data_IF_414480695308
#
_entry.id   IF_414480695308
#
_cell.length_a   1.000
_cell.length_b   1.000
_cell.length_c   1.000
_cell.angle_alpha   90.00
_cell.angle_beta   90.00
_cell.angle_gamma   90.00
#
_symmetry.space_group_name_H-M   'P 1'
#
loop_
_entity.id
_entity.type
_entity.pdbx_description
1 polymer ?
#
# COMPACT_ATOMS: atom_id res chain seq x y z
N UNK A 1 -1.36 -11.88 5.08
CA UNK A 1 -0.07 -12.63 4.49
C UNK A 1 0.69 -12.76 5.88
N UNK A 2 1.71 -13.82 6.03
CA UNK A 2 1.94 -14.07 6.60
C UNK A 2 3.70 -14.00 6.10
N UNK A 3 4.73 -13.36 7.36
CA UNK A 3 6.12 -13.02 6.77
C UNK A 3 6.53 -14.79 7.20
N UNK A 4 7.96 -14.47 6.34
CA UNK A 4 8.84 -15.87 6.90
C UNK A 4 9.42 -15.55 8.28
N UNK A 5 9.06 -14.78 8.58
CA UNK A 5 9.90 -14.48 10.34
C UNK A 5 8.68 -14.93 11.33
N UNK A 6 7.46 -14.65 10.76
CA UNK A 6 5.84 -14.78 11.43
C UNK A 6 5.72 -16.31 10.91
N UNK A 7 6.34 -16.65 10.24
CA UNK A 7 6.31 -18.58 10.03
C UNK A 7 6.90 -18.95 10.84
N UNK A 8 8.75 -18.22 10.80
CA UNK A 8 8.92 -19.12 12.14
C UNK A 8 8.96 -19.19 14.17
N UNK A 9 8.17 -18.13 13.96
CA UNK A 9 7.68 -18.01 15.25
C UNK A 9 6.34 -18.97 15.53
N UNK A 10 5.74 -19.12 14.08
CA UNK A 10 4.39 -19.95 14.55
C UNK A 10 4.97 -21.76 14.46
N UNK A 11 5.48 -21.67 13.74
CA UNK A 11 6.39 -23.13 13.30
C UNK A 11 6.47 -23.33 15.01
N UNK A 12 7.71 -22.56 15.86
CA UNK A 12 8.10 -22.72 16.92
C UNK A 12 7.09 -22.97 18.14
N UNK A 13 5.86 -21.99 17.83
CA UNK A 13 4.74 -22.06 18.87
C UNK A 13 3.71 -23.18 18.35
N UNK A 14 3.64 -24.29 17.23
CA UNK A 14 3.19 -24.33 16.70
C UNK A 14 2.44 -25.73 17.91
N UNK A 15 3.00 -26.53 18.14
CA UNK A 15 2.80 -27.80 19.35
C UNK A 15 2.12 -26.94 20.43
N UNK A 16 2.21 -26.12 20.90
CA UNK A 16 1.58 -25.44 22.30
C UNK A 16 0.51 -24.74 21.89
N UNK A 17 -0.02 -24.50 20.54
CA UNK A 17 -1.00 -23.95 19.59
C UNK A 17 -1.69 -24.74 19.29
N UNK A 18 -1.78 -26.06 18.84
CA UNK A 18 -2.49 -27.10 19.04
C UNK A 18 -3.32 -27.76 19.92
N UNK A 19 -2.18 -27.58 21.51
CA UNK A 19 -3.01 -28.31 22.32
C UNK A 19 -3.81 -27.11 23.10
N UNK A 20 -3.50 -26.15 22.77
CA UNK A 20 -4.76 -24.77 23.04
C UNK A 20 -5.85 -24.89 22.59
N UNK A 21 -6.10 -25.39 21.29
CA UNK A 21 -7.11 -25.41 20.13
C UNK A 21 -7.47 -26.73 20.51
N UNK A 22 -7.27 -27.72 20.82
CA UNK A 22 -7.89 -28.49 21.61
C UNK A 22 -8.45 -28.44 22.48
N UNK A 23 -10.36 -28.51 22.40
CA UNK A 23 -11.19 -28.24 23.29
C UNK A 23 -10.84 -29.77 24.35
N UNK A 24 -11.71 -29.45 25.08
CA UNK A 24 -11.82 -30.79 26.23
C UNK A 24 -12.46 -31.90 25.41
N UNK A 25 -13.45 -31.53 24.93
CA UNK A 25 -14.27 -32.52 24.35
C UNK A 25 -13.93 -33.20 22.61
N UNK A 26 -12.98 -34.29 22.83
CA UNK A 26 -12.56 -34.85 21.26
C UNK A 26 -13.45 -34.42 19.99
N UNK A 27 -14.76 -35.08 20.09
CA UNK A 27 -15.44 -34.68 18.84
C UNK A 27 -15.44 -33.42 18.46
N UNK A 28 -15.18 -32.73 19.20
CA UNK A 28 -15.11 -30.80 18.50
C UNK A 28 -13.74 -30.66 17.95
N UNK A 29 -12.71 -31.78 18.41
CA UNK A 29 -11.13 -31.61 17.89
C UNK A 29 -11.40 -32.45 16.54
N UNK A 30 -12.21 -33.33 16.56
CA UNK A 30 -11.61 -34.23 15.23
C UNK A 30 -12.55 -33.44 14.20
N UNK A 31 -13.82 -32.75 14.50
CA UNK A 31 -14.63 -31.63 13.65
C UNK A 31 -13.59 -30.68 12.72
N UNK A 32 -13.22 -29.88 14.19
CA UNK A 32 -12.44 -28.77 13.67
C UNK A 32 -11.26 -29.21 12.56
N UNK A 33 -10.22 -30.23 13.03
CA UNK A 33 -9.28 -30.94 12.69
C UNK A 33 -9.91 -31.31 10.73
N UNK A 34 -11.13 -31.78 10.87
CA UNK A 34 -11.87 -31.99 9.74
C UNK A 34 -12.28 -31.57 8.78
N UNK A 35 -12.32 -29.88 9.33
CA UNK A 35 -13.17 -28.42 8.50
C UNK A 35 -11.46 -28.25 8.18
N UNK A 36 -10.33 -27.81 9.02
CA UNK A 36 -9.35 -27.68 8.70
C UNK A 36 -8.34 -28.35 7.28
N UNK A 37 -8.70 -29.62 7.07
CA UNK A 37 -7.73 -30.71 6.53
C UNK A 37 -8.99 -30.77 4.93
N UNK A 38 -10.33 -30.31 5.21
CA UNK A 38 -11.11 -30.08 3.73
C UNK A 38 -10.59 -29.27 3.18
N UNK A 39 -10.69 -28.07 3.77
CA UNK A 39 -10.48 -26.87 3.35
C UNK A 39 -8.88 -26.54 2.42
N UNK A 40 -7.83 -27.37 2.83
CA UNK A 40 -6.56 -27.22 2.84
C UNK A 40 -6.30 -28.70 1.30
N UNK A 41 -7.66 -29.10 1.45
CA UNK A 41 -7.83 -30.42 0.08
C UNK A 41 -8.04 -29.35 -1.10
N UNK A 42 -9.01 -28.57 -1.01
CA UNK A 42 -9.45 -28.21 -1.75
C UNK A 42 -9.04 -26.74 -2.65
N UNK A 43 -8.12 -26.71 -1.92
CA UNK A 43 -7.19 -25.63 -2.09
C UNK A 43 -5.92 -25.80 -3.13
N UNK A 44 -5.59 -27.13 -3.58
CA UNK A 44 -4.94 -27.97 -4.28
C UNK A 44 -3.31 -27.35 -3.99
N UNK A 45 -3.49 -27.09 -2.46
CA UNK A 45 -2.57 -26.69 -1.16
C UNK A 45 -1.49 -27.97 -0.50
N UNK A 46 -2.54 -29.16 -0.72
CA UNK A 46 -2.20 -29.96 0.16
C UNK A 46 -1.67 -31.01 -0.31
N UNK A 47 -0.41 -31.70 0.14
CA UNK A 47 0.51 -32.99 -0.16
C UNK A 47 0.12 -33.86 0.58
N UNK A 48 -0.59 -33.82 1.57
CA UNK A 48 -0.67 -35.28 2.86
C UNK A 48 -2.22 -35.83 2.17
N UNK A 49 -3.07 -35.48 1.47
CA UNK A 49 -4.11 -36.19 1.33
C UNK A 49 -4.66 -36.44 2.61
N UNK A 50 -5.37 -35.48 3.34
CA UNK A 50 -6.12 -35.74 4.65
C UNK A 50 -7.35 -36.47 4.86
N UNK A 51 -7.87 -36.09 3.68
CA UNK A 51 -9.33 -36.24 3.57
C UNK A 51 -9.40 -38.07 3.34
N UNK A 52 -8.29 -38.93 3.20
CA UNK A 52 -8.07 -40.38 3.39
C UNK A 52 -8.06 -40.76 4.50
N UNK A 53 -7.67 -40.06 5.70
CA UNK A 53 -7.83 -40.79 7.37
C UNK A 53 -9.09 -41.20 7.66
N UNK A 54 -9.17 -42.41 7.97
CA UNK A 54 -9.94 -43.37 9.20
C UNK A 54 -10.40 -42.76 10.15
N UNK A 55 -11.47 -42.91 10.18
CA UNK A 55 -11.95 -42.48 11.54
C UNK A 55 -11.63 -42.97 12.91
N UNK A 56 -10.95 -44.05 12.79
CA UNK A 56 -10.01 -45.06 14.01
C UNK A 56 -9.21 -44.12 14.05
N UNK A 57 -8.32 -43.85 13.22
CA UNK A 57 -7.29 -42.98 13.43
C UNK A 57 -7.60 -41.47 13.87
N UNK A 58 -8.80 -40.95 13.81
CA UNK A 58 -9.58 -39.71 14.65
C UNK A 58 -9.95 -40.02 15.77
N UNK A 59 -9.72 -41.61 16.20
CA UNK A 59 -10.69 -41.54 17.68
C UNK A 59 -9.29 -41.31 18.97
N UNK A 60 -8.15 -40.80 18.23
CA UNK A 60 -6.87 -41.50 18.94
C UNK A 60 -6.72 -39.80 19.12
N UNK A 61 -6.91 -39.16 20.06
CA UNK A 61 -6.32 -37.57 20.51
C UNK A 61 -5.08 -37.11 20.41
N UNK A 62 -3.85 -37.93 20.59
CA UNK A 62 -2.60 -37.55 20.56
C UNK A 62 -2.73 -37.53 19.38
N UNK A 63 -3.17 -38.62 17.98
CA UNK A 63 -2.69 -37.98 16.68
C UNK A 63 -3.45 -37.39 16.18
N UNK A 64 -4.68 -37.24 16.58
CA UNK A 64 -5.40 -35.97 16.04
C UNK A 64 -4.71 -34.71 16.83
N UNK A 65 -4.02 -34.17 17.41
CA UNK A 65 -2.91 -33.55 17.61
C UNK A 65 -1.73 -33.50 16.80
N UNK A 66 -1.19 -34.15 16.68
CA UNK A 66 0.19 -34.57 15.56
C UNK A 66 -0.65 -33.92 14.43
N UNK A 67 -1.77 -34.61 13.56
CA UNK A 67 -2.28 -33.99 12.25
C UNK A 67 -2.09 -32.78 12.43
N UNK A 68 -3.27 -32.01 13.49
CA UNK A 68 -3.86 -30.82 13.70
C UNK A 68 -2.21 -29.99 13.69
N UNK A 69 -0.91 -30.14 14.22
CA UNK A 69 0.38 -29.70 14.20
C UNK A 69 0.71 -29.32 13.03
N UNK A 70 0.46 -30.97 12.30
CA UNK A 70 1.26 -30.68 10.42
C UNK A 70 0.20 -29.85 9.56
N UNK A 71 -1.20 -30.13 9.98
CA UNK A 71 -1.88 -29.14 9.40
C UNK A 71 -1.96 -27.39 9.06
N UNK A 72 -1.75 -27.17 10.48
CA UNK A 72 -1.09 -25.81 10.76
C UNK A 72 0.13 -25.35 9.86
N UNK A 73 1.46 -26.67 10.56
CA UNK A 73 2.11 -25.97 9.84
C UNK A 73 2.48 -26.00 8.14
N UNK A 74 1.70 -26.51 7.50
CA UNK A 74 1.03 -26.24 5.97
C UNK A 74 0.42 -24.86 5.75
N UNK A 75 -0.12 -24.94 6.73
CA UNK A 75 -0.75 -23.57 6.26
C UNK A 75 -0.46 -22.59 6.30
N UNK A 76 0.57 -22.63 7.47
CA UNK A 76 2.04 -21.44 7.21
C UNK A 76 2.79 -21.34 6.49
N UNK A 77 2.91 -22.47 5.61
CA UNK A 77 3.40 -22.90 4.77
C UNK A 77 3.06 -22.40 2.88
N UNK A 78 1.52 -22.56 2.99
CA UNK A 78 0.97 -21.48 1.92
C UNK A 78 0.89 -20.23 2.20
N UNK A 79 0.74 -20.10 3.42
CA UNK A 79 0.60 -18.39 3.62
C UNK A 79 2.43 -17.52 3.11
N UNK A 80 3.46 -18.24 3.50
CA UNK A 80 4.16 -18.02 2.59
C UNK A 80 5.18 -17.74 1.28
N UNK A 81 3.87 -19.10 0.75
CA UNK A 81 4.39 -18.95 -1.07
C UNK A 81 3.68 -17.55 -1.24
N UNK A 82 3.07 -17.22 -0.85
CA UNK A 82 2.94 -15.36 -1.06
C UNK A 82 3.75 -14.33 -0.80
N UNK A 83 4.66 -14.70 0.48
CA UNK A 83 5.87 -13.77 0.67
C UNK A 83 6.77 -14.27 -0.32
N UNK A 84 7.16 -15.21 -1.06
CA UNK A 84 8.09 -15.99 -1.54
C UNK A 84 7.65 -14.69 -2.88
N UNK A 85 6.54 -14.62 -3.46
CA UNK A 85 6.36 -14.06 -4.39
C UNK A 85 6.26 -12.79 -4.10
N UNK A 86 6.25 -11.96 -3.05
CA UNK A 86 6.35 -10.74 -2.48
C UNK A 86 7.31 -9.74 -3.27
N UNK A 87 7.08 -8.62 -4.15
CA UNK A 87 8.18 -7.42 -4.39
C UNK A 87 9.14 -7.64 -3.29
N UNK A 88 10.29 -7.26 -3.58
CA UNK A 88 11.52 -7.63 -2.79
C UNK A 88 12.35 -5.77 -2.88
N UNK A 89 12.82 -5.23 -2.28
CA UNK A 89 13.05 -3.51 -2.18
C UNK A 89 14.32 -3.42 -1.89
N UNK A 90 14.91 -2.67 -2.51
CA UNK A 90 16.32 -2.04 -1.93
C UNK A 90 15.98 -1.24 -0.64
N UNK A 91 17.46 -1.09 -0.04
CA UNK A 91 17.45 0.28 1.42
C UNK A 91 17.66 1.22 0.33
N UNK A 92 17.77 1.80 -1.09
CA UNK A 92 17.73 2.77 -1.46
C UNK A 92 16.05 3.43 -2.19
N UNK A 93 15.68 2.08 -2.22
CA UNK A 93 14.11 2.37 -2.73
C UNK A 93 13.44 2.22 -1.75
N UNK A 94 13.21 1.75 -0.43
CA UNK A 94 12.97 2.08 1.04
C UNK A 94 12.96 3.28 1.35
N UNK A 95 14.13 3.91 1.01
CA UNK A 95 14.64 5.09 1.59
C UNK A 95 13.46 6.38 0.80
N UNK A 96 12.99 6.11 -0.39
CA UNK A 96 12.24 6.81 -1.44
C UNK A 96 11.32 6.85 -0.45
N UNK A 97 10.39 5.15 -0.30
CA UNK A 97 9.20 5.43 0.16
C UNK A 97 8.60 6.02 1.33
N UNK A 98 9.93 5.74 2.75
CA UNK A 98 9.87 6.41 4.20
C UNK A 98 10.28 7.67 3.54
N UNK A 99 10.72 8.35 3.19
CA UNK A 99 11.12 9.79 2.98
C UNK A 99 12.71 10.07 4.11
N UNK A 100 13.49 9.24 4.05
CA UNK A 100 14.67 9.22 4.81
C UNK A 100 15.56 8.63 3.72
N UNK A 101 16.72 9.37 4.42
CA UNK A 101 18.32 8.68 3.89
C UNK A 101 18.55 6.94 3.79
N UNK A 102 18.91 6.61 2.52
CA UNK A 102 19.79 5.12 3.15
C UNK A 102 20.27 4.88 4.00
N UNK A 103 21.27 5.42 4.62
CA UNK A 103 21.98 5.34 5.90
C UNK A 103 20.98 5.31 7.49
N UNK A 104 19.65 5.85 7.27
CA UNK A 104 18.49 5.74 8.10
C UNK A 104 17.54 4.57 8.28
N UNK A 105 17.85 4.19 6.84
CA UNK A 105 17.10 2.50 6.88
C UNK A 105 18.18 1.38 6.92
N UNK A 106 19.26 1.82 6.90
CA UNK A 106 20.59 0.52 7.11
C UNK A 106 20.71 0.96 8.75
N UNK A 107 20.71 1.89 9.51
CA UNK A 107 20.35 1.80 11.40
C UNK A 107 19.07 1.13 11.61
N UNK A 108 18.07 1.15 10.92
CA UNK A 108 16.77 0.96 11.14
C UNK A 108 17.25 -1.09 11.17
N UNK A 109 17.58 -1.46 10.37
CA UNK A 109 17.89 -2.82 9.80
C UNK A 109 19.20 -3.32 10.98
N UNK A 110 19.94 -2.47 11.35
CA UNK A 110 20.72 -2.77 12.30
C UNK A 110 20.20 -2.91 13.53
N UNK A 111 18.84 -1.89 14.04
CA UNK A 111 18.32 -1.73 15.03
C UNK A 111 17.51 -3.00 15.29
N UNK A 112 17.08 -3.58 14.23
CA UNK A 112 16.22 -4.71 14.18
C UNK A 112 14.94 -4.55 14.36
N UNK A 113 14.87 -3.49 13.63
CA UNK A 113 13.06 -2.56 13.01
C UNK A 113 12.65 -3.26 11.76
N UNK A 114 13.46 -4.31 11.09
CA UNK A 114 13.01 -4.93 10.04
C UNK A 114 13.06 -5.73 10.67
N UNK A 115 11.73 -6.97 11.08
CA UNK A 115 11.84 -7.85 11.89
C UNK A 115 11.91 -9.20 10.47
N UNK A 116 13.25 -10.20 10.89
CA UNK A 116 13.74 -10.98 9.89
C UNK A 116 14.70 -10.75 9.32
N UNK A 117 14.95 -9.18 9.40
CA UNK A 117 16.01 -8.76 8.82
C UNK A 117 17.39 -9.02 8.98
N UNK A 118 18.16 -9.89 8.80
CA UNK A 118 19.67 -9.54 9.27
C UNK A 118 20.44 -9.23 8.14
N UNK A 119 21.85 -8.39 8.64
CA UNK A 119 22.96 -8.20 7.69
C UNK A 119 23.34 -9.60 7.37
N UNK A 120 23.01 -10.55 6.39
CA UNK A 120 24.37 -11.34 6.03
C UNK A 120 25.44 -10.98 5.17
N UNK A 121 26.53 -10.88 6.02
CA UNK A 121 27.35 -10.49 5.45
C UNK A 121 27.88 -8.70 5.01
N UNK A 122 28.89 -8.41 5.72
CA UNK A 122 29.48 -6.55 5.15
C UNK A 122 29.66 -6.93 4.01
N UNK A 123 28.18 -5.61 2.94
CA UNK A 123 28.68 -5.55 1.35
C UNK A 123 27.22 -6.26 0.47
N UNK A 124 26.72 -7.24 0.86
CA UNK A 124 25.49 -7.53 0.35
C UNK A 124 24.44 -6.11 0.53
N UNK A 125 24.08 -5.92 -0.37
CA UNK A 125 22.92 -5.21 -0.78
C UNK A 125 21.42 -5.85 -0.16
N UNK A 126 20.70 -5.65 0.96
CA UNK A 126 19.60 -6.34 1.81
C UNK A 126 18.54 -6.11 0.95
N UNK A 127 18.08 -7.29 0.87
CA UNK A 127 16.50 -7.28 -0.28
C UNK A 127 15.68 -7.38 1.04
N UNK A 128 14.38 -6.48 0.90
CA UNK A 128 13.55 -6.37 2.06
C UNK A 128 12.16 -7.18 1.23
N UNK A 129 11.28 -7.71 2.04
CA UNK A 129 10.39 -8.19 0.92
C UNK A 129 9.07 -6.94 1.39
N UNK A 130 8.17 -6.86 0.62
CA UNK A 130 6.86 -5.60 1.05
C UNK A 130 6.51 -6.62 1.94
N UNK A 131 6.35 -7.77 2.29
CA UNK A 131 5.32 -8.16 3.72
C UNK A 131 6.16 -8.32 4.78
N UNK A 132 7.76 -7.88 4.53
CA UNK A 132 8.87 -7.65 6.19
C UNK A 132 7.41 -6.74 7.00
N UNK A 133 7.82 -6.94 8.47
CA UNK A 133 7.23 -6.18 9.15
C UNK A 133 8.18 -4.81 9.76
N UNK A 134 7.99 -3.86 9.57
CA UNK A 134 8.52 -2.46 10.26
C UNK A 134 8.08 -2.46 11.40
N UNK A 135 9.06 -2.09 12.59
CA UNK A 135 8.15 -1.47 13.64
C UNK A 135 8.69 0.09 13.71
N UNK A 136 7.69 0.60 14.00
CA UNK A 136 7.99 2.20 14.23
C UNK A 136 8.56 2.20 15.40
N UNK A 137 9.10 3.86 16.01
CA UNK A 137 9.68 4.33 16.78
C UNK A 137 8.66 4.43 18.44
N UNK A 138 7.48 4.03 18.12
CA UNK A 138 6.23 3.95 19.06
C UNK A 138 6.03 2.40 19.39
N UNK A 139 6.71 1.82 18.64
CA UNK A 139 6.50 -0.18 18.84
C UNK A 139 5.30 -0.28 17.91
N UNK A 140 4.69 0.41 16.96
CA UNK A 140 3.80 0.18 16.17
C UNK A 140 4.14 -0.78 14.72
N UNK A 141 3.44 -1.90 14.38
CA UNK A 141 4.03 -2.84 12.99
C UNK A 141 3.20 -2.51 12.33
N UNK A 142 4.37 -2.40 10.97
CA UNK A 142 3.46 -1.94 9.79
C UNK A 142 4.22 -2.67 8.59
N UNK A 143 3.16 -3.21 7.72
CA UNK A 143 4.02 -4.33 6.53
C UNK A 143 4.75 -3.57 5.52
N UNK A 144 5.87 -3.18 5.15
CA UNK A 144 6.38 -2.60 4.03
C UNK A 144 5.48 -2.42 3.15
N UNK A 145 4.78 -3.15 2.25
CA UNK A 145 3.82 -2.61 1.57
C UNK A 145 2.59 -1.69 1.95
N UNK A 146 2.17 -1.50 3.12
CA UNK A 146 1.31 -0.78 3.17
C UNK A 146 1.76 0.90 3.68
N UNK A 147 3.71 0.75 4.19
CA UNK A 147 3.96 2.30 3.61
C UNK A 147 4.18 2.41 2.44
N UNK A 148 4.62 1.86 1.59
CA UNK A 148 4.68 1.45 0.01
C UNK A 148 3.21 2.45 -0.68
N UNK A 149 2.32 1.70 -0.29
CA UNK A 149 0.80 2.13 -0.73
C UNK A 149 0.47 3.07 -0.45
N UNK A 150 0.65 3.76 0.91
CA UNK A 150 0.34 5.07 1.35
C UNK A 150 1.16 6.23 0.56
N UNK A 151 2.53 5.90 0.58
CA UNK A 151 3.43 6.73 -0.58
C UNK A 151 3.29 6.46 -1.84
N UNK A 152 2.86 5.63 -2.29
CA UNK A 152 2.03 5.60 -3.57
C UNK A 152 1.19 6.30 -4.07
N UNK A 153 -0.13 6.16 -3.08
CA UNK A 153 -1.22 7.40 -2.79
C UNK A 153 -1.05 9.09 -2.76
N UNK A 154 -0.32 8.95 -1.90
CA UNK A 154 0.21 9.92 -1.74
C UNK A 154 0.72 10.63 -3.11
N UNK A 155 1.81 9.97 -3.27
CA UNK A 155 2.29 10.21 -5.08
C UNK A 155 1.13 10.39 -6.31
N UNK A 156 0.14 9.76 -5.89
CA UNK A 156 -1.09 9.72 -6.74
C UNK A 156 -1.83 10.94 -6.74
N UNK A 157 -1.83 11.50 -5.50
CA UNK A 157 -2.37 12.33 -5.13
C UNK A 157 -1.46 13.93 -5.14
N UNK A 158 -0.30 13.91 -4.97
CA UNK A 158 0.87 14.72 -6.00
C UNK A 158 1.00 14.27 -7.23
N UNK A 159 0.62 13.44 -7.24
CA UNK A 159 0.68 13.02 -9.01
C UNK A 159 -0.59 13.78 -10.00
N UNK A 160 -1.74 13.84 -9.20
CA UNK A 160 -3.11 14.97 -9.32
C UNK A 160 -2.61 15.96 -9.10
N UNK A 161 -1.61 16.37 -8.45
CA UNK A 161 -0.84 17.47 -7.85
C UNK A 161 0.09 18.01 -8.72
N UNK A 162 0.61 17.02 -9.78
CA UNK A 162 1.68 17.04 -10.92
C UNK A 162 1.02 17.50 -12.26
N UNK A 163 -0.53 17.34 -12.05
CA UNK A 163 -1.63 17.81 -12.95
C UNK A 163 -2.02 19.11 -12.75
N UNK A 164 -1.46 19.77 -11.67
CA UNK A 164 -1.44 21.45 -11.07
C UNK A 164 -0.95 22.36 -12.46
N UNK A 165 0.31 21.89 -13.33
CA UNK A 165 0.09 22.69 -14.92
C UNK A 165 -0.94 22.71 -15.78
N UNK A 166 -1.36 21.27 -16.01
CA UNK A 166 -2.91 21.25 -17.07
C UNK A 166 -3.97 21.03 -16.12
N UNK A 167 -4.17 21.16 -15.08
CA UNK A 167 -5.77 21.52 -14.40
C UNK A 167 -5.29 22.58 -14.08
N UNK A 168 -4.65 23.43 -13.54
CA UNK A 168 -4.00 25.28 -13.98
C UNK A 168 -4.51 25.81 -15.37
N UNK A 169 -4.00 25.24 -16.47
CA UNK A 169 -4.66 25.74 -17.55
C UNK A 169 -5.76 25.20 -17.96
N UNK A 170 -6.47 24.26 -17.46
CA UNK A 170 -7.85 23.52 -17.41
C UNK A 170 -8.92 24.52 -16.96
N UNK A 171 -8.48 25.23 -15.56
CA UNK A 171 -8.95 25.58 -14.59
C UNK A 171 -8.93 26.96 -15.21
N UNK A 172 -7.81 27.71 -15.91
CA UNK A 172 -7.95 29.01 -16.59
C UNK A 172 -8.47 29.17 -17.56
N UNK A 173 -8.88 27.86 -18.35
CA UNK A 173 -9.50 27.98 -19.30
C UNK A 173 -11.32 28.01 -19.16
N UNK A 174 -11.82 27.28 -18.05
CA UNK A 174 -12.82 26.78 -18.01
C UNK A 174 -13.14 28.11 -17.50
N UNK A 175 -12.67 29.06 -16.67
CA UNK A 175 -12.97 30.46 -15.96
C UNK A 175 -12.75 31.55 -16.78
N UNK A 176 -12.07 31.75 -17.87
CA UNK A 176 -11.89 32.26 -19.06
C UNK A 176 -13.45 31.94 -19.84
N UNK A 177 -13.71 31.11 -19.85
CA UNK A 177 -15.02 31.26 -20.94
C UNK A 177 -16.21 31.04 -20.54
N UNK A 178 -16.49 30.82 -18.27
CA UNK A 178 -17.74 31.48 -17.92
C UNK A 178 -17.37 33.23 -18.20
N UNK A 179 -16.55 33.43 -18.38
CA UNK A 179 -16.67 35.37 -18.34
C UNK A 179 -17.15 35.57 -19.54
N UNK A 180 -16.30 34.81 -20.86
CA UNK A 180 -16.62 35.05 -22.46
C UNK A 180 -18.00 34.64 -22.57
N UNK A 181 -18.78 33.65 -21.32
CA UNK A 181 -20.54 33.48 -21.90
C UNK A 181 -21.06 34.26 -21.05
N UNK A 182 -20.24 35.12 -19.67
CA UNK A 182 -21.20 36.34 -19.03
C UNK A 182 -21.47 37.42 -20.01
N UNK A 183 -20.15 37.73 -20.55
CA UNK A 183 -20.01 39.09 -21.56
C UNK A 183 -20.57 38.93 -22.60
N UNK A 184 -20.49 37.85 -23.23
CA UNK A 184 -21.10 37.88 -24.73
C UNK A 184 -19.66 37.71 -25.82
N UNK A 185 -18.43 37.64 -25.05
CA UNK A 185 -17.19 37.57 -26.25
C UNK A 185 -16.01 37.75 -25.39
N UNK A 186 -15.04 38.13 -25.77
CA UNK A 186 -13.47 38.43 -26.18
C UNK A 186 -13.47 39.53 -24.33
N UNK A 187 -12.76 39.55 -23.41
CA UNK A 187 -12.65 40.78 -23.06
C UNK A 187 -11.96 42.11 -23.30
N UNK A 188 -11.47 41.76 -24.40
CA UNK A 188 -10.84 43.54 -25.20
C UNK A 188 -12.29 43.72 -25.98
N UNK A 189 -13.25 42.72 -25.99
CA UNK A 189 -14.31 43.44 -27.05
C UNK A 189 -15.64 43.43 -26.29
N UNK A 190 -15.58 43.32 -24.79
CA UNK A 190 -16.48 43.39 -23.81
C UNK A 190 -16.25 44.31 -22.90
N UNK A 191 -15.47 43.76 -21.34
CA UNK A 191 -15.05 45.00 -20.33
C UNK A 191 -13.60 45.30 -20.35
N UNK A 192 -12.74 45.08 -21.79
CA UNK A 192 -11.54 45.70 -22.37
C UNK A 192 -11.89 46.95 -23.07
N UNK A 193 -12.99 47.44 -23.40
CA UNK A 193 -13.59 48.79 -24.25
C UNK A 193 -13.96 50.18 -23.42
N UNK A 194 -14.71 49.23 -22.09
CA UNK A 194 -14.94 50.11 -20.96
C UNK A 194 -13.87 50.53 -20.44
N UNK A 195 -14.22 52.18 -19.70
CA UNK A 195 -13.29 52.88 -19.02
C UNK A 195 -14.15 52.48 -17.68
N UNK A 196 -12.40 53.12 -16.60
CA UNK A 196 -13.26 52.50 -15.08
C UNK A 196 -14.29 53.25 -14.72
N UNK A 197 -14.94 54.38 -15.36
CA UNK A 197 -15.85 55.25 -14.58
C UNK A 197 -17.60 54.46 -15.45
N UNK A 198 -17.22 53.64 -16.16
CA UNK A 198 -18.19 53.23 -17.52
C UNK A 198 -18.77 51.74 -16.52
N UNK A 199 -17.70 51.00 -15.37
CA UNK A 199 -17.69 49.86 -15.22
C UNK A 199 -18.88 50.05 -13.42
N UNK A 200 -19.61 48.84 -13.80
CA UNK A 200 -19.81 48.75 -12.19
C UNK A 200 -19.22 48.05 -11.66
N UNK A 201 -19.38 48.43 -9.81
CA UNK A 201 -18.64 47.33 -9.10
C UNK A 201 -18.35 45.55 -9.20
N UNK A 202 -19.83 45.13 -10.01
CA UNK A 202 -19.66 43.97 -10.01
C UNK A 202 -18.43 43.62 -11.21
N UNK A 203 -18.61 44.21 -12.45
CA UNK A 203 -17.79 44.71 -13.33
C UNK A 203 -16.66 44.87 -13.34
N UNK A 204 -16.40 45.85 -12.86
CA UNK A 204 -15.05 46.44 -12.12
C UNK A 204 -14.15 45.06 -11.61
N UNK A 205 -14.49 44.19 -10.19
CA UNK A 205 -14.13 43.02 -10.02
C UNK A 205 -13.88 42.17 -11.08
N UNK A 206 -14.99 41.56 -11.92
CA UNK A 206 -14.83 40.47 -12.89
C UNK A 206 -14.26 40.84 -13.79
N UNK A 207 -13.82 42.15 -14.48
CA UNK A 207 -12.76 42.38 -15.41
C UNK A 207 -11.35 42.88 -14.72
N UNK A 208 -10.99 43.09 -13.54
CA UNK A 208 -9.64 42.68 -12.67
C UNK A 208 -9.31 41.20 -12.20
N UNK A 209 -10.33 40.48 -12.37
CA UNK A 209 -10.41 38.92 -12.07
C UNK A 209 -10.16 38.51 -13.29
N UNK A 210 -10.82 38.50 -14.65
CA UNK A 210 -10.40 38.54 -15.99
C UNK A 210 -9.12 38.62 -16.09
N UNK A 211 -8.76 39.54 -16.05
CA UNK A 211 -7.32 39.96 -16.61
C UNK A 211 -6.37 39.56 -15.84
N UNK A 212 -6.32 39.45 -14.41
CA UNK A 212 -5.59 38.00 -14.02
C UNK A 212 -5.13 36.56 -14.44
N UNK A 213 -6.49 36.26 -14.82
CA UNK A 213 -6.77 35.00 -15.65
C UNK A 213 -5.86 34.93 -16.95
N UNK A 214 -6.19 35.48 -17.72
CA UNK A 214 -5.21 36.20 -19.52
C UNK A 214 -3.61 36.16 -18.83
N UNK A 215 -3.56 37.04 -18.32
CA UNK A 215 -1.69 36.95 -17.47
C UNK A 215 -1.28 35.82 -17.05
N UNK A 216 -2.28 35.41 -16.05
CA UNK A 216 -1.59 33.31 -15.82
C UNK A 216 -1.64 32.94 -16.95
N UNK A 217 -2.63 32.76 -17.78
CA UNK A 217 -2.11 31.76 -18.76
C UNK A 217 -2.08 32.08 -20.00
N UNK A 218 -1.21 33.18 -20.21
CA UNK A 218 -0.16 33.74 -21.17
C UNK A 218 1.16 33.49 -20.16
N UNK A 219 1.70 33.30 -19.24
CA UNK A 219 2.97 32.91 -18.04
C UNK A 219 3.25 31.52 -18.41
N UNK A 220 1.49 30.77 -18.49
CA UNK A 220 1.99 28.89 -18.48
C UNK A 220 2.68 28.70 -20.12
N UNK A 221 1.38 29.42 -20.99
CA UNK A 221 1.97 29.25 -22.34
C UNK A 221 3.72 29.56 -22.81
N UNK A 222 4.34 30.30 -21.97
CA UNK A 222 5.59 30.88 -22.45
C UNK A 222 6.40 29.81 -21.61
N UNK A 223 6.48 29.49 -20.55
CA UNK A 223 7.39 28.57 -19.97
C UNK A 223 6.91 27.30 -20.47
N UNK A 224 5.96 26.86 -21.26
CA UNK A 224 5.78 25.50 -22.32
C UNK A 224 6.68 25.39 -23.54
N UNK A 225 6.87 26.19 -24.41
CA UNK A 225 7.38 26.70 -25.58
C UNK A 225 9.24 26.83 -25.11
N UNK A 226 9.51 27.02 -24.29
CA UNK A 226 10.77 27.07 -23.77
C UNK A 226 11.85 25.30 -23.45
N UNK A 227 11.07 24.53 -23.40
CA UNK A 227 11.25 22.94 -23.31
C UNK A 227 10.98 22.33 -24.33
N UNK A 228 11.53 22.50 -25.66
CA UNK A 228 11.52 21.81 -26.78
C UNK A 228 12.64 22.02 -27.39
#
# INVERSE_FOLDING_TARGET
MLTTYEKQEFERKTSSLAKQMLLQDDNYNVLLFKVLANFLDRTNANKLQYSQLNEEVLGNSEKVREYLQNVLKHMADVAVEDDIYAPRYTTGQLAKYFGVSITTINNWISDGRFLGIERTKTNKQARISANTIWVSRTGKHYPVSQIIKDWEEEQEELGTSNLNDNNEAVFLINQLSLYEAKYGGEFKRTLGLKTEDELTSEESTDASAWKYFIERQKAINVYGNTKK
#
